data_IF_309206515110
#
_entry.id   IF_309206515110
#
_cell.length_a   1.000
_cell.length_b   1.000
_cell.length_c   1.000
_cell.angle_alpha   90.00
_cell.angle_beta   90.00
_cell.angle_gamma   90.00
#
_symmetry.space_group_name_H-M   'P 1'
#
loop_
_entity.id
_entity.type
_entity.pdbx_description
1 polymer ?
#
# COMPACT_ATOMS: atom_id res chain seq x y z
N UNK A 1 -52.03 -55.52 -56.39
CA UNK A 1 -52.45 -55.96 -55.09
C UNK A 1 -51.03 -56.59 -54.26
N UNK A 2 -51.52 -56.00 -53.16
CA UNK A 2 -50.76 -55.88 -51.91
C UNK A 2 -48.45 -56.00 -51.66
N UNK A 3 -48.02 -55.45 -50.87
CA UNK A 3 -48.44 -54.67 -50.05
C UNK A 3 -46.92 -54.55 -49.24
N UNK A 4 -46.47 -53.18 -48.94
CA UNK A 4 -45.31 -52.41 -48.48
C UNK A 4 -44.64 -52.54 -46.96
N UNK A 5 -43.62 -53.15 -45.99
CA UNK A 5 -43.37 -53.05 -45.25
C UNK A 5 -43.47 -51.94 -44.19
N UNK A 6 -44.29 -51.69 -43.20
CA UNK A 6 -44.93 -50.82 -42.51
C UNK A 6 -43.80 -49.96 -41.49
N UNK A 7 -43.41 -49.05 -41.24
CA UNK A 7 -42.94 -48.19 -40.32
C UNK A 7 -43.34 -48.54 -38.66
N UNK A 8 -42.60 -48.73 -37.95
CA UNK A 8 -42.47 -48.93 -36.85
C UNK A 8 -43.38 -47.86 -35.69
N UNK A 9 -44.31 -48.44 -35.26
CA UNK A 9 -45.18 -47.26 -34.41
C UNK A 9 -44.46 -47.24 -33.09
N UNK A 10 -44.10 -45.41 -33.38
CA UNK A 10 -44.10 -44.83 -31.75
C UNK A 10 -45.14 -45.59 -30.55
N UNK A 11 -44.51 -45.95 -29.60
CA UNK A 11 -45.05 -46.00 -28.68
C UNK A 11 -45.23 -44.78 -27.61
N UNK A 12 -46.38 -44.27 -26.95
CA UNK A 12 -46.47 -43.46 -26.48
C UNK A 12 -46.42 -43.89 -24.77
N UNK A 13 -45.25 -43.11 -24.16
CA UNK A 13 -45.16 -43.01 -22.62
C UNK A 13 -45.99 -41.95 -21.87
N UNK A 14 -47.37 -42.70 -21.19
CA UNK A 14 -48.15 -41.77 -20.42
C UNK A 14 -47.38 -40.95 -19.76
N UNK A 15 -47.58 -39.67 -20.13
CA UNK A 15 -47.60 -38.46 -19.30
C UNK A 15 -47.19 -38.38 -17.96
N UNK A 16 -46.75 -37.96 -17.23
CA UNK A 16 -46.36 -38.22 -15.72
C UNK A 16 -47.61 -37.44 -15.26
N UNK A 17 -48.09 -38.02 -13.95
CA UNK A 17 -49.33 -37.32 -13.26
C UNK A 17 -48.72 -36.14 -12.95
N UNK A 18 -49.57 -35.00 -13.14
CA UNK A 18 -49.59 -33.72 -12.83
C UNK A 18 -49.50 -33.40 -10.90
N UNK A 19 -49.30 -34.53 -10.34
CA UNK A 19 -49.14 -34.42 -8.93
C UNK A 19 -47.47 -34.57 -8.21
N UNK A 20 -47.35 -34.79 -9.35
CA UNK A 20 -45.18 -34.88 -9.41
C UNK A 20 -44.71 -33.62 -9.59
N UNK A 21 -44.85 -33.25 -9.99
CA UNK A 21 -44.48 -31.40 -10.42
C UNK A 21 -44.63 -30.69 -9.56
N UNK A 22 -46.05 -30.39 -8.77
CA UNK A 22 -46.08 -29.73 -7.51
C UNK A 22 -45.04 -30.32 -6.17
N UNK A 23 -45.08 -31.42 -6.05
CA UNK A 23 -44.06 -32.03 -5.08
C UNK A 23 -42.65 -31.76 -5.01
N UNK A 24 -42.54 -31.54 -6.17
CA UNK A 24 -40.92 -31.11 -6.45
C UNK A 24 -40.77 -29.41 -6.18
N UNK A 25 -41.88 -29.06 -6.50
CA UNK A 25 -41.97 -27.38 -6.55
C UNK A 25 -42.29 -27.12 -5.00
N UNK A 26 -42.68 -27.96 -4.59
CA UNK A 26 -42.97 -27.34 -3.05
C UNK A 26 -41.63 -27.69 -2.14
N UNK A 27 -40.85 -28.82 -2.60
CA UNK A 27 -39.81 -29.47 -2.66
C UNK A 27 -38.50 -27.94 -2.42
N UNK A 28 -38.37 -27.45 -3.88
CA UNK A 28 -37.86 -26.34 -4.29
C UNK A 28 -37.98 -24.90 -3.40
N UNK A 29 -39.42 -25.09 -2.93
CA UNK A 29 -40.04 -23.32 -1.91
C UNK A 29 -39.73 -23.76 -0.59
N UNK A 30 -39.54 -25.09 -0.37
CA UNK A 30 -39.00 -24.76 1.90
C UNK A 30 -37.85 -24.72 1.54
N UNK A 31 -36.75 -25.46 0.36
CA UNK A 31 -35.79 -25.25 0.29
C UNK A 31 -35.35 -23.84 0.43
N UNK A 32 -35.04 -23.05 -0.58
CA UNK A 32 -35.27 -21.65 -0.63
C UNK A 32 -35.76 -20.56 0.29
N UNK A 33 -36.80 -20.85 1.23
CA UNK A 33 -37.46 -20.59 2.19
C UNK A 33 -36.40 -21.32 3.62
N UNK A 34 -36.29 -21.91 3.77
CA UNK A 34 -35.10 -22.06 4.94
C UNK A 34 -33.62 -21.21 4.63
N UNK A 35 -33.34 -21.35 3.43
CA UNK A 35 -31.64 -20.31 3.41
C UNK A 35 -32.10 -18.82 2.90
N UNK A 36 -32.85 -18.32 3.62
CA UNK A 36 -33.21 -16.58 3.83
C UNK A 36 -33.85 -17.02 5.10
N UNK A 37 -33.93 -17.48 6.32
CA UNK A 37 -33.67 -17.05 7.55
C UNK A 37 -32.41 -16.13 8.05
N UNK A 38 -32.68 -14.85 7.66
CA UNK A 38 -31.90 -13.75 8.96
C UNK A 38 -31.00 -14.53 9.77
N UNK A 39 -29.63 -14.61 8.89
CA UNK A 39 -29.01 -14.22 10.47
C UNK A 39 -28.67 -12.65 10.87
N UNK A 40 -29.79 -12.18 12.00
CA UNK A 40 -29.58 -10.86 12.62
C UNK A 40 -28.90 -11.47 13.73
N UNK A 41 -27.39 -11.98 13.08
CA UNK A 41 -26.34 -11.78 14.93
C UNK A 41 -26.25 -10.51 14.81
N UNK A 42 -27.11 -9.89 16.03
CA UNK A 42 -26.76 -8.40 16.57
C UNK A 42 -25.22 -8.70 16.44
N UNK A 43 -24.09 -8.07 15.72
CA UNK A 43 -22.77 -7.89 15.89
C UNK A 43 -23.08 -7.13 17.04
N UNK A 44 -23.10 -7.53 18.21
CA UNK A 44 -21.91 -7.03 19.26
C UNK A 44 -20.93 -6.45 18.66
N UNK A 45 -20.55 -5.02 18.67
CA UNK A 45 -19.67 -4.39 17.57
C UNK A 45 -18.51 -4.05 19.52
N UNK A 46 -18.22 -5.27 19.91
CA UNK A 46 -17.24 -5.47 20.91
C UNK A 46 -16.23 -3.89 20.24
N UNK A 47 -16.23 -2.85 20.80
CA UNK A 47 -15.06 -2.03 20.25
C UNK A 47 -14.16 -1.93 20.77
N UNK A 48 -13.25 -3.26 20.35
CA UNK A 48 -12.02 -4.02 20.67
C UNK A 48 -11.10 -2.53 21.27
N UNK A 49 -10.73 -2.53 22.35
CA UNK A 49 -9.82 -1.37 22.91
C UNK A 49 -8.21 -1.49 21.54
N UNK A 50 -8.02 -0.22 20.65
CA UNK A 50 -6.75 -0.47 20.28
C UNK A 50 -6.29 0.82 21.19
N UNK A 51 -4.65 -0.13 21.09
CA UNK A 51 -3.73 0.53 21.79
C UNK A 51 -3.45 2.14 21.36
N UNK A 52 -2.75 2.69 22.02
CA UNK A 52 -2.74 4.10 21.88
C UNK A 52 -0.66 3.40 22.29
N UNK A 53 -0.29 4.34 22.05
CA UNK A 53 1.73 4.60 22.22
C UNK A 53 2.25 5.31 21.32
N UNK A 54 4.04 5.67 21.30
CA UNK A 54 4.49 6.56 20.99
C UNK A 54 5.82 5.84 20.30
N UNK A 55 6.17 6.54 19.40
CA UNK A 55 6.88 5.90 18.17
C UNK A 55 8.02 6.85 17.84
N UNK A 56 9.25 6.58 17.27
CA UNK A 56 10.31 7.62 17.04
C UNK A 56 10.64 8.60 17.83
N UNK A 57 11.07 8.49 19.21
CA UNK A 57 11.48 8.60 20.73
C UNK A 57 13.10 9.05 19.79
N UNK A 58 13.74 8.16 19.60
CA UNK A 58 15.35 8.56 18.92
C UNK A 58 14.94 8.15 17.32
N UNK A 59 16.33 7.82 16.53
CA UNK A 59 16.01 7.97 15.37
C UNK A 59 16.16 6.28 15.58
N UNK A 60 16.62 5.54 16.29
CA UNK A 60 17.46 3.94 16.52
C UNK A 60 15.99 3.77 16.46
N UNK A 61 14.75 4.17 17.23
CA UNK A 61 13.41 3.79 17.39
C UNK A 61 12.87 3.04 15.79
N UNK A 62 13.65 3.44 14.70
CA UNK A 62 12.67 3.84 13.45
C UNK A 62 13.80 3.45 12.51
N UNK A 63 14.13 1.95 12.16
CA UNK A 63 15.04 1.36 11.63
C UNK A 63 14.76 0.86 9.89
N UNK A 64 14.77 1.49 8.86
CA UNK A 64 14.75 1.12 7.80
C UNK A 64 16.10 0.41 6.61
N UNK A 65 15.79 -0.77 6.41
CA UNK A 65 16.91 -1.54 5.65
C UNK A 65 16.49 -1.71 4.42
N UNK A 66 16.81 -1.20 3.18
CA UNK A 66 17.03 -1.15 2.06
C UNK A 66 16.87 -2.38 1.78
N UNK A 67 16.00 -2.99 0.64
CA UNK A 67 16.27 -4.41 -0.03
C UNK A 67 16.51 -4.37 -1.27
N UNK A 68 17.38 -4.55 -1.76
CA UNK A 68 17.54 -4.26 -3.36
C UNK A 68 17.31 -4.58 -4.09
N UNK A 69 16.58 -4.71 -5.24
CA UNK A 69 16.26 -5.76 -6.45
C UNK A 69 17.51 -6.80 -7.00
N UNK A 70 18.34 -6.37 -6.94
CA UNK A 70 19.71 -7.22 -7.74
C UNK A 70 20.73 -6.64 -6.76
N UNK A 71 21.80 -7.88 -6.38
CA UNK A 71 22.93 -7.81 -5.71
C UNK A 71 23.68 -7.00 -7.09
N UNK A 72 24.76 -6.21 -6.50
CA UNK A 72 25.72 -5.72 -7.48
C UNK A 72 26.74 -6.92 -8.17
N UNK A 73 27.08 -6.10 -9.49
CA UNK A 73 27.80 -7.58 -10.48
C UNK A 73 29.04 -7.55 -10.32
N UNK A 74 29.49 -6.81 -9.32
CA UNK A 74 31.09 -6.88 -9.04
C UNK A 74 31.97 -6.34 -10.35
N UNK A 75 31.49 -5.80 -11.28
CA UNK A 75 32.21 -5.36 -12.55
C UNK A 75 31.17 -4.30 -13.10
N UNK A 76 31.27 -3.32 -13.74
CA UNK A 76 31.01 -2.21 -14.59
C UNK A 76 31.16 -0.64 -14.46
N UNK A 77 30.50 0.32 -14.67
CA UNK A 77 30.66 1.87 -14.97
C UNK A 77 30.21 2.35 -13.63
N UNK A 78 29.62 1.37 -12.77
CA UNK A 78 28.90 1.91 -11.26
C UNK A 78 29.26 1.50 -10.18
N UNK A 79 29.61 2.39 -9.28
CA UNK A 79 30.01 1.54 -7.65
C UNK A 79 29.00 2.11 -6.98
N UNK A 80 28.18 0.76 -6.39
CA UNK A 80 26.95 0.49 -5.78
C UNK A 80 27.46 0.69 -4.53
N UNK A 81 27.29 2.14 -3.30
CA UNK A 81 27.97 2.44 -2.56
C UNK A 81 26.58 1.72 -1.73
N UNK A 82 26.94 0.89 -0.55
CA UNK A 82 25.62 0.97 0.49
C UNK A 82 26.09 1.37 1.66
N UNK A 83 25.12 2.31 2.11
CA UNK A 83 25.73 3.12 3.79
C UNK A 83 24.27 2.68 4.50
N UNK A 84 25.10 3.29 6.28
CA UNK A 84 23.85 3.51 7.16
C UNK A 84 23.51 4.98 6.75
N UNK A 85 22.78 5.97 7.32
CA UNK A 85 22.67 6.90 7.24
C UNK A 85 22.15 7.15 8.82
N UNK A 86 22.24 8.04 9.78
CA UNK A 86 21.62 9.11 10.65
C UNK A 86 21.35 10.47 10.90
N UNK A 87 20.35 10.73 10.93
CA UNK A 87 19.64 12.72 11.13
C UNK A 87 19.74 12.95 9.56
N UNK A 88 19.92 12.28 8.77
CA UNK A 88 20.43 13.07 7.27
C UNK A 88 18.97 12.40 6.18
N UNK A 89 19.03 13.55 5.14
CA UNK A 89 18.16 13.37 4.36
C UNK A 89 18.70 12.35 3.02
N UNK A 90 18.21 11.74 2.10
CA UNK A 90 19.04 10.95 1.14
C UNK A 90 19.50 12.13 0.15
N UNK A 91 18.58 13.57 -0.07
CA UNK A 91 19.54 14.51 -0.88
C UNK A 91 20.87 15.11 -0.21
N UNK A 92 20.67 15.04 0.93
CA UNK A 92 22.01 15.77 1.79
C UNK A 92 23.00 14.59 1.95
N UNK A 93 22.52 13.55 2.10
CA UNK A 93 24.10 12.36 1.73
C UNK A 93 24.38 12.33 0.32
N UNK A 94 23.34 12.36 -1.10
CA UNK A 94 23.82 12.50 -1.96
C UNK A 94 25.01 13.70 -2.73
N UNK A 95 24.29 15.12 -2.11
CA UNK A 95 24.91 15.98 -1.88
C UNK A 95 26.56 15.73 -1.56
N UNK A 96 26.79 15.60 -0.23
CA UNK A 96 27.86 15.09 0.04
C UNK A 96 28.43 14.20 -0.63
N UNK A 97 28.58 13.42 -1.01
CA UNK A 97 29.43 12.50 -2.01
C UNK A 97 29.61 12.63 -2.79
N UNK A 98 28.61 13.58 -3.42
CA UNK A 98 29.06 13.98 -4.82
C UNK A 98 30.19 15.18 -4.72
N UNK A 99 30.59 15.69 -3.79
CA UNK A 99 31.53 16.85 -3.31
C UNK A 99 32.56 16.16 -3.22
N UNK A 100 32.52 14.94 -2.30
CA UNK A 100 33.71 14.08 -1.90
C UNK A 100 34.13 13.39 -2.87
N UNK A 101 33.32 12.81 -3.44
CA UNK A 101 33.79 12.10 -4.96
C UNK A 101 34.13 12.78 -5.77
N UNK A 102 34.00 13.75 -6.28
CA UNK A 102 34.08 14.86 -7.42
C UNK A 102 32.90 14.44 -8.86
N UNK A 103 31.86 13.97 -8.31
CA UNK A 103 30.80 13.91 -9.43
C UNK A 103 29.85 14.60 -9.40
N UNK A 104 29.00 14.56 -10.06
CA UNK A 104 27.64 15.60 -10.32
C UNK A 104 26.48 14.89 -9.59
N UNK A 105 25.99 15.12 -8.61
CA UNK A 105 24.76 14.87 -7.90
C UNK A 105 23.78 14.36 -8.58
N UNK A 106 23.48 14.88 -10.08
CA UNK A 106 22.52 13.89 -10.59
C UNK A 106 23.13 13.08 -11.77
N UNK A 107 24.42 12.94 -11.38
CA UNK A 107 25.05 11.25 -11.79
C UNK A 107 24.87 10.39 -10.61
N UNK A 108 25.04 10.46 -9.47
CA UNK A 108 24.43 9.89 -8.43
C UNK A 108 22.80 9.39 -8.37
N UNK A 109 22.74 7.56 -8.71
CA UNK A 109 21.66 6.80 -8.97
C UNK A 109 20.80 7.13 -7.56
N UNK A 110 19.03 6.90 -7.22
CA UNK A 110 19.16 6.67 -6.04
C UNK A 110 17.74 5.91 -6.37
N UNK A 111 17.60 4.74 -5.31
CA UNK A 111 16.39 3.80 -5.62
C UNK A 111 14.98 4.38 -5.04
N UNK A 112 15.34 5.28 -3.67
CA UNK A 112 14.29 5.93 -3.36
C UNK A 112 14.60 6.78 -2.02
N UNK A 113 13.40 7.79 -1.46
CA UNK A 113 14.38 8.54 -1.10
C UNK A 113 13.95 8.20 0.62
N UNK A 114 14.67 8.34 1.55
CA UNK A 114 14.61 8.13 3.12
C UNK A 114 14.22 9.27 4.22
N UNK A 115 13.71 8.40 5.10
CA UNK A 115 13.17 9.54 6.00
C UNK A 115 14.15 10.41 6.92
N UNK A 116 14.22 11.01 7.01
CA UNK A 116 15.62 11.84 8.09
C UNK A 116 15.81 11.24 9.12
N UNK A 117 14.49 11.63 10.30
CA UNK A 117 14.09 11.32 11.75
C UNK A 117 14.05 9.57 11.56
N UNK A 118 15.01 8.67 11.28
CA UNK A 118 15.42 7.26 11.31
C UNK A 118 16.76 6.86 11.35
N UNK A 119 16.73 5.79 11.30
CA UNK A 119 18.58 5.21 10.71
C UNK A 119 17.79 4.22 10.06
N UNK A 120 18.56 4.60 8.63
CA UNK A 120 18.36 4.26 7.23
C UNK A 120 19.21 3.65 6.67
N UNK A 121 19.76 1.79 6.34
CA UNK A 121 20.95 1.73 5.56
C UNK A 121 19.88 1.38 4.16
N UNK A 122 20.78 2.55 3.03
CA UNK A 122 20.17 2.05 1.69
C UNK A 122 21.46 2.05 0.48
N UNK A 123 21.19 2.07 -0.69
CA UNK A 123 22.16 2.09 -2.09
C UNK A 123 22.13 3.33 -2.89
N UNK A 124 23.58 4.09 -3.12
CA UNK A 124 23.86 4.56 -4.32
C UNK A 124 24.50 3.95 -5.18
N UNK A 125 24.36 4.31 -6.61
CA UNK A 125 25.26 3.85 -7.62
C UNK A 125 25.78 5.39 -7.96
N UNK A 126 27.60 5.43 -8.09
CA UNK A 126 28.19 6.25 -8.42
C UNK A 126 28.99 6.13 -9.56
N UNK A 127 28.92 6.74 -10.55
CA UNK A 127 29.66 6.76 -12.15
C UNK A 127 31.11 7.08 -11.64
N UNK A 128 31.67 5.54 -12.39
CA UNK A 128 33.14 5.30 -12.70
C UNK A 128 33.55 7.08 -12.56
N UNK A 129 34.88 6.83 -11.54
CA UNK A 129 35.76 8.17 -12.05
C UNK A 129 37.15 7.82 -11.89
N UNK A 130 38.64 8.57 -11.80
CA UNK A 130 39.31 7.81 -11.27
C UNK A 130 39.53 8.36 -9.30
N UNK A 131 40.64 7.36 -9.10
CA UNK A 131 40.88 7.24 -7.66
C UNK A 131 39.37 6.93 -7.08
N UNK A 132 38.10 6.41 -7.31
CA UNK A 132 36.95 6.68 -6.88
C UNK A 132 36.51 5.89 -5.21
N UNK A 133 37.20 4.71 -5.54
CA UNK A 133 37.22 4.05 -4.11
C UNK A 133 37.56 4.22 -2.79
N UNK A 134 39.53 5.00 -3.50
CA UNK A 134 40.34 5.50 -2.64
C UNK A 134 39.50 6.93 -1.65
N UNK A 135 39.23 7.52 -2.82
CA UNK A 135 38.29 8.98 -2.55
C UNK A 135 37.13 8.31 -1.44
N UNK A 136 36.17 7.61 -1.98
CA UNK A 136 35.06 6.71 -1.11
C UNK A 136 35.51 6.30 -0.08
N UNK A 137 36.94 5.96 0.35
CA UNK A 137 37.84 5.11 1.56
C UNK A 137 37.49 6.06 2.34
N UNK A 138 38.41 7.36 2.39
CA UNK A 138 39.00 8.22 3.09
C UNK A 138 37.78 9.44 3.41
N UNK A 139 36.63 9.37 2.79
CA UNK A 139 35.26 10.32 2.49
C UNK A 139 34.73 10.15 4.37
N UNK A 140 35.00 11.61 5.16
CA UNK A 140 34.06 11.41 5.92
C UNK A 140 32.89 12.42 5.93
N UNK A 141 31.82 12.02 5.99
CA UNK A 141 30.10 12.53 6.12
C UNK A 141 29.81 12.56 7.10
N UNK A 142 29.40 13.49 8.16
CA UNK A 142 28.70 13.33 9.42
C UNK A 142 27.54 12.59 9.21
N UNK A 143 27.04 11.53 10.18
CA UNK A 143 25.72 11.13 10.16
C UNK A 143 25.90 9.49 8.59
N UNK A 144 26.72 9.55 8.38
CA UNK A 144 26.84 7.98 7.03
C UNK A 144 27.86 7.62 7.63
N UNK A 145 28.06 5.99 7.67
CA UNK A 145 28.46 5.30 7.40
C UNK A 145 28.75 4.34 6.57
N UNK A 146 29.49 3.84 5.73
CA UNK A 146 30.07 3.16 4.34
C UNK A 146 30.32 1.35 5.02
N UNK A 147 28.80 0.73 4.67
CA UNK A 147 29.05 -0.66 4.66
C UNK A 147 29.62 -1.13 3.50
N UNK A 148 29.25 -1.52 2.52
CA UNK A 148 29.75 -2.17 1.05
C UNK A 148 29.96 -1.28 -0.03
N UNK A 149 30.73 -1.81 -0.91
CA UNK A 149 30.68 -0.48 -2.11
C UNK A 149 31.36 -1.78 -3.48
N UNK A 150 30.95 -1.96 -4.36
CA UNK A 150 31.45 -2.80 -5.26
C UNK A 150 30.55 -2.45 -6.94
N UNK A 151 31.24 -3.10 -7.88
CA UNK A 151 31.10 -2.16 -8.88
C UNK A 151 29.68 -3.21 -9.64
N UNK A 152 29.04 -2.39 -10.30
CA UNK A 152 27.77 -2.72 -11.19
C UNK A 152 26.90 -2.25 -12.73
N UNK A 153 26.76 -2.81 -13.49
CA UNK A 153 26.66 -1.93 -14.84
C UNK A 153 26.08 -0.95 -15.08
N UNK A 154 25.01 -1.12 -14.28
CA UNK A 154 23.65 0.46 -14.38
C UNK A 154 23.47 0.77 -13.46
N UNK A 155 22.96 2.19 -13.45
CA UNK A 155 22.59 2.84 -13.07
C UNK A 155 21.58 2.47 -12.20
N UNK A 156 21.34 3.05 -10.20
CA UNK A 156 20.05 2.72 -10.32
C UNK A 156 19.38 3.53 -10.52
N UNK A 157 18.48 3.28 -10.60
CA UNK A 157 17.22 4.29 -11.12
C UNK A 157 15.98 4.18 -10.09
N UNK A 158 15.42 5.53 -9.63
CA UNK A 158 13.91 5.02 -9.08
C UNK A 158 12.93 3.87 -9.11
N UNK A 159 12.50 3.36 -8.31
CA UNK A 159 12.23 2.04 -7.82
C UNK A 159 12.93 0.52 -8.45
N UNK A 160 14.56 0.83 -8.17
CA UNK A 160 14.88 -0.53 -8.42
C UNK A 160 15.42 -0.90 -7.19
N UNK A 161 14.17 -0.75 -6.06
CA UNK A 161 14.40 -1.80 -5.02
C UNK A 161 13.08 -2.61 -4.87
N UNK A 162 13.42 -3.78 -4.37
CA UNK A 162 12.28 -4.49 -3.65
C UNK A 162 11.52 -4.33 -2.91
N UNK A 163 11.76 -3.37 -1.83
CA UNK A 163 11.04 -3.35 -0.79
C UNK A 163 12.18 -2.86 0.42
N UNK A 164 11.54 -2.79 1.64
CA UNK A 164 12.14 -1.95 3.02
C UNK A 164 12.12 -2.75 4.24
N UNK A 165 12.74 -3.16 4.56
CA UNK A 165 13.04 -4.12 6.45
C UNK A 165 12.83 -3.14 7.23
N UNK A 166 11.47 -2.98 7.92
CA UNK A 166 11.28 -2.16 8.58
C UNK A 166 11.68 -3.23 9.64
N UNK A 167 12.36 -2.02 10.71
CA UNK A 167 12.43 -2.46 12.63
C UNK A 167 11.70 -1.14 13.72
N UNK A 168 10.72 -1.11 14.09
CA UNK A 168 10.33 -0.11 14.58
C UNK A 168 10.06 -0.26 16.19
N UNK A 169 10.80 0.12 17.04
CA UNK A 169 10.34 0.31 18.68
C UNK A 169 9.14 1.26 18.76
N UNK A 170 7.81 0.51 19.36
CA UNK A 170 6.92 1.59 19.64
C UNK A 170 6.79 1.04 21.09
N UNK A 171 6.68 2.46 22.01
CA UNK A 171 6.40 3.01 23.35
C UNK A 171 5.64 3.28 23.73
N UNK A 172 5.43 3.50 25.11
CA UNK A 172 4.25 3.70 26.39
C UNK A 172 2.93 3.13 25.54
N UNK A 173 2.92 1.57 25.08
CA UNK A 173 1.96 0.75 24.52
C UNK A 173 0.53 0.79 25.98
N UNK A 174 -0.25 0.97 25.85
CA UNK A 174 -1.52 0.96 27.01
C UNK A 174 -2.14 -0.48 27.12
N UNK A 175 -1.95 -1.13 25.94
CA UNK A 175 -2.56 -2.87 26.13
C UNK A 175 -1.27 -3.30 25.02
N UNK A 176 -0.39 -3.77 25.48
CA UNK A 176 0.55 -4.31 24.22
C UNK A 176 0.28 -5.90 23.56
N UNK A 177 -0.31 -6.55 24.66
CA UNK A 177 -1.24 -8.11 24.38
C UNK A 177 -1.87 -7.64 23.17
N UNK A 178 -2.68 -6.44 23.30
CA UNK A 178 -3.49 -6.19 22.60
C UNK A 178 -2.91 -5.81 21.27
N UNK A 179 -1.89 -4.74 21.20
CA UNK A 179 -1.25 -4.91 20.24
C UNK A 179 0.07 -5.74 18.97
N UNK A 180 0.31 -7.09 20.30
CA UNK A 180 0.56 -7.96 19.57
C UNK A 180 -0.26 -8.80 18.86
N UNK A 181 -1.66 -9.23 19.52
CA UNK A 181 -2.63 -9.99 18.74
C UNK A 181 -2.63 -8.70 17.39
N UNK A 182 -3.29 -7.77 17.31
CA UNK A 182 -3.33 -7.09 16.02
C UNK A 182 -1.86 -7.25 14.75
N UNK A 183 -1.20 -7.02 15.95
CA UNK A 183 0.34 -7.32 14.77
C UNK A 183 0.42 -9.12 14.03
N UNK A 184 -0.53 -10.05 15.04
CA UNK A 184 -0.34 -11.17 14.36
C UNK A 184 -1.26 -11.45 13.22
N UNK A 185 -2.45 -10.57 13.66
CA UNK A 185 -3.65 -10.73 12.49
C UNK A 185 -3.38 -10.11 11.17
N UNK A 186 -2.27 -8.85 11.30
CA UNK A 186 -1.69 -8.30 10.20
C UNK A 186 -0.70 -8.93 9.46
N UNK A 187 0.08 -9.92 9.89
CA UNK A 187 0.96 -10.73 9.38
C UNK A 187 0.06 -11.87 8.69
N UNK A 188 -0.92 -12.32 9.33
CA UNK A 188 -2.26 -13.41 8.58
C UNK A 188 -2.71 -12.39 7.50
N UNK A 189 -3.22 -11.29 7.09
CA UNK A 189 -3.45 -10.70 6.21
C UNK A 189 -3.32 -9.41 5.83
N UNK A 190 -2.29 -9.48 5.91
CA UNK A 190 -1.66 -7.86 5.34
C UNK A 190 -2.78 -6.80 5.96
N UNK A 191 -2.55 -5.60 5.53
CA UNK A 191 -3.59 -3.98 5.74
C UNK A 191 -4.30 -3.83 4.29
N UNK A 192 -5.42 -3.29 4.48
CA UNK A 192 -5.87 -2.24 3.70
C UNK A 192 -4.98 -1.61 2.87
N UNK A 193 -4.89 -1.30 1.89
CA UNK A 193 -4.02 -0.60 0.90
C UNK A 193 -4.36 0.82 0.43
N UNK A 194 -5.20 1.17 1.35
CA UNK A 194 -5.66 2.97 1.42
C UNK A 194 -4.56 4.09 1.17
N UNK A 195 -4.87 4.69 0.13
CA UNK A 195 -3.66 5.97 -0.05
C UNK A 195 -4.19 6.98 0.99
N UNK A 196 -3.02 7.51 1.90
CA UNK A 196 -3.00 8.40 3.09
C UNK A 196 -3.36 9.64 2.71
N UNK A 197 -3.65 10.45 3.84
CA UNK A 197 -4.31 11.95 3.64
C UNK A 197 -3.17 12.53 3.00
N UNK A 198 -2.20 12.84 2.93
CA UNK A 198 -1.33 13.34 2.13
C UNK A 198 -0.93 13.83 1.00
N UNK A 199 -1.87 12.45 -0.01
CA UNK A 199 -1.83 12.59 -1.15
C UNK A 199 -3.26 13.47 -1.37
N UNK A 200 -3.85 13.98 -0.62
CA UNK A 200 -5.20 14.73 -0.59
C UNK A 200 -4.94 16.04 -0.50
N UNK A 201 -3.63 16.55 -0.04
CA UNK A 201 -3.61 17.79 0.44
C UNK A 201 -3.86 18.13 1.81
N UNK A 202 -3.76 19.09 2.58
CA UNK A 202 -4.07 19.40 3.69
C UNK A 202 -5.67 19.87 3.49
N UNK A 203 -6.74 18.96 4.38
CA UNK A 203 -8.03 19.37 4.33
C UNK A 203 -8.62 18.55 3.06
N UNK A 204 -7.99 17.96 2.48
CA UNK A 204 -8.48 17.18 1.53
C UNK A 204 -8.60 18.17 -0.22
N UNK A 205 -7.99 19.09 -0.06
CA UNK A 205 -7.84 20.19 -0.80
C UNK A 205 -7.42 20.05 -2.53
N UNK A 206 -6.20 18.75 -2.45
CA UNK A 206 -6.26 18.62 -3.75
C UNK A 206 -7.72 17.61 -4.59
N UNK A 207 -8.22 17.13 -3.78
CA UNK A 207 -9.43 15.98 -4.24
C UNK A 207 -10.67 17.64 -5.04
N UNK A 208 -10.97 18.28 -4.31
CA UNK A 208 -11.81 19.55 -4.47
C UNK A 208 -11.38 20.29 -5.83
N UNK A 209 -9.86 20.47 -5.56
CA UNK A 209 -9.30 21.17 -6.97
C UNK A 209 -9.40 20.51 -8.27
N UNK A 210 -9.08 19.34 -7.88
CA UNK A 210 -9.37 18.26 -8.88
C UNK A 210 -10.44 17.80 -9.70
N UNK A 211 -11.82 18.20 -8.60
CA UNK A 211 -12.93 18.21 -9.03
C UNK A 211 -13.22 19.37 -10.01
N UNK A 212 -13.40 20.57 -9.38
CA UNK A 212 -13.18 22.01 -9.96
C UNK A 212 -12.23 22.22 -11.39
N UNK A 213 -11.26 21.60 -11.33
CA UNK A 213 -10.63 21.62 -12.90
C UNK A 213 -11.09 20.57 -13.62
N UNK A 214 -11.82 19.22 -13.61
CA UNK A 214 -12.26 18.40 -14.09
C UNK A 214 -13.75 18.54 -14.62
N UNK A 215 -14.57 19.38 -13.95
CA UNK A 215 -15.60 19.85 -14.68
C UNK A 215 -15.59 21.56 -15.44
N UNK A 216 -14.14 21.69 -15.60
CA UNK A 216 -14.07 23.51 -15.95
C UNK A 216 -14.69 24.55 -15.28
N UNK A 217 -14.62 24.32 -14.24
CA UNK A 217 -14.69 25.23 -13.18
C UNK A 217 -13.83 26.22 -12.74
N UNK A 218 -12.75 25.85 -12.56
CA UNK A 218 -11.31 26.32 -12.74
C UNK A 218 -10.17 25.89 -13.42
N UNK A 219 -8.83 26.47 -13.61
CA UNK A 219 -7.88 26.11 -14.55
C UNK A 219 -7.05 25.10 -14.38
N UNK A 220 -6.95 24.18 -14.84
CA UNK A 220 -5.88 23.02 -14.08
C UNK A 220 -4.77 23.63 -14.04
N UNK A 221 -3.39 22.86 -13.34
CA UNK A 221 -2.27 22.90 -13.90
C UNK A 221 -1.33 23.47 -15.29
N UNK A 222 -0.80 24.18 -15.72
CA UNK A 222 -0.11 24.31 -16.52
C UNK A 222 1.04 23.52 -16.44
N UNK A 223 1.40 22.79 -15.43
CA UNK A 223 2.41 22.35 -16.30
C UNK A 223 2.11 20.48 -15.69
N UNK A 224 2.46 19.82 -16.46
CA UNK A 224 1.86 18.31 -17.45
C UNK A 224 2.05 17.24 -16.18
N UNK A 225 3.68 17.89 -15.06
CA UNK A 225 3.48 16.81 -13.89
C UNK A 225 2.70 17.05 -12.61
N UNK A 226 2.30 18.66 -12.87
CA UNK A 226 1.07 18.85 -11.71
C UNK A 226 0.04 18.37 -12.15
N UNK A 227 -0.52 18.76 -13.28
CA UNK A 227 -1.89 17.81 -13.90
C UNK A 227 -1.57 16.51 -13.83
N UNK A 228 -0.42 15.42 -13.68
CA UNK A 228 -0.69 14.27 -13.00
C UNK A 228 -1.27 14.42 -12.03
N UNK A 229 -0.63 14.44 -11.50
CA UNK A 229 -0.05 14.96 -9.74
C UNK A 229 -2.01 14.99 -9.26
N UNK A 230 -2.32 16.10 -9.44
CA UNK A 230 -3.96 17.02 -9.25
C UNK A 230 -4.98 15.68 -9.81
N UNK A 231 -4.32 14.70 -11.11
CA UNK A 231 -5.58 13.93 -11.08
C UNK A 231 -5.61 12.71 -10.58
N UNK A 232 -4.60 12.16 -10.35
CA UNK A 232 -4.06 10.93 -9.68
C UNK A 232 -4.54 11.30 -8.02
N UNK A 233 -4.71 12.11 -7.41
CA UNK A 233 -5.38 12.34 -6.24
C UNK A 233 -6.84 11.74 -6.05
N UNK A 234 -7.86 12.35 -7.33
CA UNK A 234 -8.97 12.37 -7.83
C UNK A 234 -9.24 10.50 -7.79
N UNK A 235 -8.32 10.00 -8.95
CA UNK A 235 -8.63 8.56 -8.93
C UNK A 235 -8.22 7.89 -7.62
N UNK A 236 -7.09 7.76 -6.98
CA UNK A 236 -6.98 8.33 -5.20
C UNK A 236 -7.82 8.21 -4.39
N UNK A 237 -8.81 8.82 -4.73
CA UNK A 237 -10.39 9.08 -3.81
C UNK A 237 -11.58 7.55 -4.04
N UNK A 238 -11.21 7.59 -5.44
CA UNK A 238 -12.23 6.34 -5.83
C UNK A 238 -11.57 4.90 -5.27
N UNK A 239 -10.16 4.69 -5.47
CA UNK A 239 -9.62 3.57 -5.09
C UNK A 239 -10.08 3.33 -3.32
N UNK A 240 -9.84 4.77 -2.71
CA UNK A 240 -9.97 4.46 -1.33
C UNK A 240 -11.70 4.05 -1.00
N UNK A 241 -12.20 5.01 -1.62
CA UNK A 241 -14.43 4.73 -2.14
C UNK A 241 -14.67 3.33 -1.69
N UNK A 242 -13.95 2.45 -2.84
CA UNK A 242 -14.23 1.09 -3.06
C UNK A 242 -13.67 0.36 -1.98
N UNK A 243 -12.47 0.64 -1.35
CA UNK A 243 -11.12 -0.45 -0.51
C UNK A 243 -12.72 -0.12 0.88
N UNK A 244 -12.71 1.17 1.50
CA UNK A 244 -13.84 1.42 2.07
C UNK A 244 -14.87 0.51 2.43
N UNK A 245 -15.69 0.54 0.94
CA UNK A 245 -17.20 -0.85 0.83
C UNK A 245 -16.48 -2.04 0.91
N UNK A 246 -15.34 -2.41 0.34
CA UNK A 246 -14.51 -3.86 1.00
C UNK A 246 -14.56 -4.09 2.18
N UNK A 247 -14.20 -3.00 2.96
CA UNK A 247 -13.69 -2.72 4.00
C UNK A 247 -15.29 -3.67 5.26
N UNK A 248 -16.23 -2.52 5.22
CA UNK A 248 -17.48 -1.97 5.59
C UNK A 248 -18.06 -3.88 5.42
N UNK A 249 -18.22 -4.15 4.02
CA UNK A 249 -18.90 -5.54 3.85
C UNK A 249 -18.03 -7.28 4.52
N UNK A 250 -16.49 -6.82 4.52
CA UNK A 250 -15.85 -7.48 4.58
C UNK A 250 -14.66 -8.21 4.41
N UNK A 251 -14.98 -8.16 2.78
CA UNK A 251 -14.46 -8.46 2.07
C UNK A 251 -13.36 -7.76 1.20
N UNK A 252 -12.45 -7.44 1.73
CA UNK A 252 -11.17 -6.46 1.57
C UNK A 252 -10.22 -7.15 1.03
N UNK A 253 -10.07 -8.36 2.08
CA UNK A 253 -8.75 -9.23 1.60
C UNK A 253 -9.33 -10.78 1.27
N UNK A 254 -10.31 -10.70 0.87
CA UNK A 254 -11.40 -11.90 -0.08
C UNK A 254 -11.15 -11.56 -1.30
N UNK A 255 -11.69 -12.89 -1.62
CA UNK A 255 -11.54 -13.02 -3.62
C UNK A 255 -13.07 -13.14 -3.59
N UNK A 256 -13.91 -11.72 -4.24
CA UNK A 256 -14.99 -11.71 -4.85
C UNK A 256 -14.96 -12.75 -6.52
N UNK A 257 -16.06 -13.77 -6.98
CA UNK A 257 -16.27 -13.66 -8.58
C UNK A 257 -16.19 -12.97 -9.35
N UNK A 258 -15.42 -12.65 -10.49
CA UNK A 258 -15.18 -11.82 -11.19
C UNK A 258 -14.14 -10.72 -10.69
N UNK A 259 -13.19 -10.83 -9.51
CA UNK A 259 -12.16 -9.44 -9.29
C UNK A 259 -11.45 -9.97 -10.32
N UNK A 260 -10.61 -8.07 -10.39
CA UNK A 260 -9.11 -8.90 -11.02
C UNK A 260 -8.89 -8.74 -10.02
N UNK A 261 -7.51 -10.03 -10.29
CA UNK A 261 -6.59 -10.01 -9.08
C UNK A 261 -5.11 -9.40 -9.65
N UNK A 262 -4.10 -9.41 -8.92
CA UNK A 262 -2.97 -9.53 -8.78
C UNK A 262 -2.08 -10.52 -8.35
N UNK A 263 -0.84 -11.24 -9.22
CA UNK A 263 0.07 -11.84 -8.64
C UNK A 263 1.03 -10.94 -7.89
N UNK A 264 1.30 -11.20 -6.61
CA UNK A 264 2.77 -10.67 -5.76
C UNK A 264 3.69 -10.91 -6.25
N UNK A 265 4.16 -12.17 -6.76
CA UNK A 265 5.76 -12.35 -7.02
C UNK A 265 6.13 -11.48 -8.56
N UNK A 266 5.30 -11.54 -9.64
CA UNK A 266 5.13 -10.98 -10.80
C UNK A 266 4.99 -9.66 -10.82
N UNK A 267 3.24 -9.09 -10.18
CA UNK A 267 2.79 -8.13 -10.86
C UNK A 267 1.70 -8.56 -11.87
N UNK A 268 1.55 -9.59 -12.32
CA UNK A 268 0.90 -10.37 -13.55
C UNK A 268 -0.75 -9.95 -12.91
N UNK A 269 -1.83 -9.61 -13.76
CA UNK A 269 -3.03 -9.34 -13.30
C UNK A 269 -3.99 -9.99 -13.79
N UNK A 270 -4.50 -10.72 -13.51
CA UNK A 270 -5.91 -11.40 -13.85
C UNK A 270 -7.39 -11.42 -13.52
N UNK A 271 -8.67 -12.17 -14.53
CA UNK A 271 -9.71 -12.32 -13.93
C UNK A 271 -10.17 -13.56 -13.26
N UNK A 272 -10.30 -13.00 -11.58
CA UNK A 272 -11.10 -14.26 -11.04
C UNK A 272 -12.43 -14.97 -11.64
N UNK A 273 -12.04 -16.05 -12.59
CA UNK A 273 -13.01 -16.88 -12.62
C UNK A 273 -13.46 -18.44 -11.81
N UNK A 274 -12.80 -18.92 -10.94
CA UNK A 274 -12.59 -19.17 -9.36
C UNK A 274 -12.66 -18.65 -8.54
N UNK A 275 -13.50 -18.34 -8.05
CA UNK A 275 -13.07 -17.56 -6.49
C UNK A 275 -12.74 -18.85 -5.08
N UNK A 276 -13.33 -19.53 -5.36
CA UNK A 276 -12.75 -20.62 -4.64
C UNK A 276 -11.34 -21.08 -4.51
N UNK A 277 -10.59 -21.75 -5.39
CA UNK A 277 -9.29 -21.35 -5.82
C UNK A 277 -8.18 -20.05 -5.77
N UNK A 278 -8.71 -19.04 -5.57
CA UNK A 278 -8.06 -17.82 -6.06
C UNK A 278 -8.41 -17.39 -4.29
N UNK A 279 -9.45 -17.92 -3.85
CA UNK A 279 -9.70 -17.66 -2.44
C UNK A 279 -8.19 -18.41 -1.45
N UNK A 280 -7.87 -19.50 -1.50
CA UNK A 280 -7.14 -20.29 -1.18
C UNK A 280 -5.57 -19.36 -1.58
N UNK A 281 -4.92 -18.85 -2.52
CA UNK A 281 -4.58 -18.18 -3.18
C UNK A 281 -4.12 -17.01 -2.57
N UNK A 282 -5.11 -16.65 -2.09
CA UNK A 282 -5.46 -14.89 -1.28
C UNK A 282 -5.23 -15.18 0.25
N UNK A 283 -5.33 -16.00 1.13
CA UNK A 283 -4.97 -16.75 1.84
C UNK A 283 -4.04 -16.94 2.47
N UNK A 284 -3.06 -17.67 1.39
CA UNK A 284 -1.63 -17.66 1.39
C UNK A 284 -1.02 -16.19 1.12
N UNK A 285 -1.19 -15.27 0.70
CA UNK A 285 -0.96 -13.76 0.40
C UNK A 285 -0.02 -13.73 -1.14
N UNK A 286 -0.58 -14.82 -1.76
CA UNK A 286 0.32 -14.95 -2.63
C UNK A 286 -0.55 -14.27 -4.20
N UNK A 287 -2.14 -13.60 -3.97
CA UNK A 287 -2.50 -12.90 -4.60
C UNK A 287 -3.61 -11.84 -3.97
N UNK A 288 -3.68 -10.90 -4.36
CA UNK A 288 -5.04 -9.52 -3.97
C UNK A 288 -5.86 -9.54 -5.16
N UNK A 289 -7.28 -9.38 -4.67
CA UNK A 289 -7.81 -8.44 -5.14
C UNK A 289 -7.63 -6.95 -5.36
N UNK A 290 -8.03 -6.29 -6.69
CA UNK A 290 -7.39 -4.92 -7.18
C UNK A 290 -8.38 -3.86 -6.89
N UNK A 291 -8.76 -2.56 -6.72
CA UNK A 291 -9.56 -1.53 -7.04
C UNK A 291 -8.87 -0.57 -8.03
N UNK A 292 -9.58 0.14 -8.30
CA UNK A 292 -9.27 1.17 -9.93
C UNK A 292 -8.94 2.07 -9.53
N UNK A 293 -7.67 2.21 -10.58
CA UNK A 293 -6.81 3.75 -10.82
C UNK A 293 -8.00 4.17 -11.83
N UNK A 294 -9.10 4.97 -12.28
CA UNK A 294 -9.58 4.93 -13.59
C UNK A 294 -8.72 5.11 -14.34
N UNK A 295 -9.08 4.66 -15.84
CA UNK A 295 -8.50 5.01 -17.34
C UNK A 295 -9.39 4.55 -18.21
N UNK A 296 -8.85 5.43 -19.36
CA UNK A 296 -9.41 4.32 -20.70
C UNK A 296 -9.32 3.02 -20.72
N UNK A 297 -7.78 2.93 -20.48
CA UNK A 297 -7.18 1.39 -20.66
C UNK A 297 -7.21 0.40 -19.59
N UNK A 298 -8.28 1.06 -18.49
CA UNK A 298 -8.31 0.40 -17.14
C UNK A 298 -8.96 -0.75 -17.53
N UNK A 299 -8.33 -2.27 -17.24
CA UNK A 299 -9.27 -3.96 -17.19
C UNK A 299 -10.24 -3.56 -16.41
N UNK A 300 -11.14 -3.69 -16.34
CA UNK A 300 -12.68 -3.78 -14.98
C UNK A 300 -12.34 -5.20 -14.82
N UNK A 301 -13.13 -5.28 -13.45
CA UNK A 301 -14.11 -6.51 -13.14
C UNK A 301 -14.92 -7.05 -13.86
N UNK A 302 -15.73 -8.39 -13.27
CA UNK A 302 -16.70 -8.56 -13.52
C UNK A 302 -17.79 -8.36 -12.05
N UNK A 303 -18.93 -9.55 -12.51
CA UNK A 303 -20.02 -9.49 -11.66
C UNK A 303 -20.20 -8.65 -10.67
N UNK A 304 -19.94 -8.90 -9.14
CA UNK A 304 -19.99 -8.52 -7.76
C UNK A 304 -19.14 -7.39 -7.77
N UNK A 305 -17.78 -7.81 -8.23
CA UNK A 305 -16.85 -7.12 -8.17
C UNK A 305 -16.93 -5.63 -8.60
N UNK A 306 -17.14 -6.09 -10.03
CA UNK A 306 -17.70 -4.86 -11.40
C UNK A 306 -19.19 -3.68 -10.80
N UNK A 307 -19.93 -4.57 -9.97
CA UNK A 307 -21.20 -3.32 -9.32
C UNK A 307 -20.94 -2.75 -8.24
N UNK A 308 -19.40 -3.13 -7.62
CA UNK A 308 -18.85 -1.89 -6.25
C UNK A 308 -18.27 -1.41 -6.69
N UNK A 309 -17.45 -1.01 -8.08
CA UNK A 309 -16.58 -0.27 -8.44
C UNK A 309 -17.76 0.68 -9.47
N UNK A 310 -18.49 -0.01 -10.24
CA UNK A 310 -19.39 1.00 -11.24
C UNK A 310 -20.53 1.68 -10.40
N UNK A 311 -20.71 1.21 -9.01
CA UNK A 311 -21.49 1.82 -8.26
C UNK A 311 -20.51 3.49 -7.47
N UNK A 312 -19.39 3.06 -7.28
CA UNK A 312 -17.95 4.17 -7.07
C UNK A 312 -17.92 5.37 -8.28
N UNK A 313 -17.26 4.66 -9.48
CA UNK A 313 -17.02 5.78 -10.21
C UNK A 313 -18.57 6.26 -10.62
N UNK A 314 -19.49 6.10 -10.32
CA UNK A 314 -20.49 6.80 -11.07
C UNK A 314 -20.90 7.44 -10.12
N UNK A 315 -20.73 7.54 -8.34
CA UNK A 315 -20.93 8.51 -7.38
C UNK A 315 -20.10 9.68 -7.80
N UNK A 316 -18.83 9.20 -8.35
CA UNK A 316 -17.35 9.97 -8.59
C UNK A 316 -17.82 10.78 -9.90
N UNK A 317 -18.50 10.34 -10.64
CA UNK A 317 -18.53 11.12 -12.20
C UNK A 317 -19.86 12.13 -11.79
N UNK A 318 -20.73 11.81 -11.09
CA UNK A 318 -21.94 12.87 -10.52
C UNK A 318 -21.53 13.84 -10.02
N UNK A 319 -20.27 14.04 -9.68
CA UNK A 319 -20.05 15.22 -8.95
C UNK A 319 -19.01 15.99 -9.63
N UNK A 320 -18.91 15.61 -11.27
CA UNK A 320 -18.41 16.38 -12.17
C UNK A 320 -19.50 16.40 -13.21
N UNK A 321 -20.77 16.33 -13.07
CA UNK A 321 -21.78 16.27 -14.06
C UNK A 321 -21.68 15.65 -15.31
N UNK A 322 -20.74 14.98 -15.20
CA UNK A 322 -20.05 14.11 -16.38
C UNK A 322 -21.16 12.37 -16.22
N UNK A 323 -22.02 12.15 -17.20
CA UNK A 323 -22.81 10.93 -17.32
C UNK A 323 -22.72 10.12 -17.09
N UNK A 324 -21.47 9.71 -17.93
CA UNK A 324 -20.01 8.39 -17.98
C UNK A 324 -19.16 8.21 -17.83
N UNK A 325 -18.11 7.22 -18.50
CA UNK A 325 -16.99 7.13 -18.01
C UNK A 325 -16.60 7.50 -19.19
N UNK A 326 -16.67 6.70 -20.51
CA UNK A 326 -16.55 7.25 -21.89
C UNK A 326 -16.51 8.45 -22.16
N UNK A 327 -17.86 9.53 -21.75
CA UNK A 327 -17.78 11.08 -21.60
C UNK A 327 -16.46 11.43 -20.98
N UNK A 328 -16.29 11.12 -19.73
CA UNK A 328 -14.86 11.54 -19.41
C UNK A 328 -13.79 11.24 -20.35
N UNK A 329 -13.65 10.09 -20.21
CA UNK A 329 -12.52 9.87 -20.97
C UNK A 329 -12.35 10.09 -22.36
N UNK A 330 -13.04 10.68 -23.18
CA UNK A 330 -13.12 11.06 -24.21
C UNK A 330 -12.32 12.59 -24.43
N UNK A 331 -13.23 13.29 -23.02
CA UNK A 331 -12.22 14.72 -23.22
C UNK A 331 -11.04 14.38 -22.36
N UNK A 332 -10.43 13.52 -21.55
CA UNK A 332 -9.08 13.73 -20.61
C UNK A 332 -8.46 12.49 -21.27
N UNK A 333 -8.85 11.84 -22.35
CA UNK A 333 -7.63 10.88 -22.72
C UNK A 333 -6.07 10.63 -22.13
N UNK A 334 -5.91 11.91 -22.29
CA UNK A 334 -4.04 12.32 -22.04
C UNK A 334 -3.94 12.19 -20.48
N UNK A 335 -4.76 12.15 -20.05
CA UNK A 335 -4.70 12.42 -18.17
C UNK A 335 -4.38 10.94 -17.68
N UNK A 336 -4.23 9.56 -18.35
CA UNK A 336 -3.31 8.35 -17.84
C UNK A 336 -4.83 7.33 -18.29
N UNK A 337 -4.07 6.41 -18.71
CA UNK A 337 -4.56 5.26 -19.25
C UNK A 337 -5.35 4.39 -18.27
N UNK A 338 -4.95 4.51 -16.90
CA UNK A 338 -5.52 3.79 -15.91
C UNK A 338 -4.49 2.55 -15.35
N UNK A 339 -4.99 2.19 -14.66
CA UNK A 339 -4.37 0.58 -13.99
C UNK A 339 -4.93 0.01 -12.92
N UNK A 340 -4.81 -1.24 -12.07
CA UNK A 340 -5.12 -1.64 -10.84
C UNK A 340 -4.08 -1.72 -10.06
N UNK A 341 -4.76 -0.96 -8.55
CA UNK A 341 -3.72 -1.20 -7.70
C UNK A 341 -4.91 -2.52 -6.76
N UNK A 342 -3.41 -3.28 -5.82
CA UNK A 342 -3.66 -3.78 -4.89
C UNK A 342 -4.63 -3.26 -3.72
N UNK A 343 -6.05 -4.08 -3.29
CA UNK A 343 -6.46 -3.57 -2.13
C UNK A 343 -6.13 -3.78 -0.69
N UNK A 344 -4.98 -5.00 -0.66
CA UNK A 344 -4.49 -5.17 0.08
C UNK A 344 -3.10 -4.96 -0.07
N UNK A 345 -2.45 -4.29 0.97
CA UNK A 345 -0.52 -4.04 1.12
C UNK A 345 -0.46 -5.21 1.87
N UNK A 346 0.55 -6.06 1.81
CA UNK A 346 1.29 -7.27 1.89
C UNK A 346 2.21 -6.61 2.83
N UNK A 347 2.35 -7.29 4.06
CA UNK A 347 3.19 -7.29 5.28
C UNK A 347 4.15 -8.57 5.44
N UNK A 348 5.10 -9.04 4.90
CA UNK A 348 5.78 -9.74 4.67
C UNK A 348 7.03 -10.05 6.07
N UNK A 349 7.52 -11.01 6.73
CA UNK A 349 8.40 -11.32 7.64
C UNK A 349 7.74 -10.73 8.91
N UNK A 350 6.80 -10.32 9.65
CA UNK A 350 6.18 -9.66 10.59
C UNK A 350 6.61 -10.46 11.81
N UNK A 351 7.11 -9.40 12.69
CA UNK A 351 7.80 -10.25 14.00
C UNK A 351 7.56 -9.50 14.97
N UNK A 352 7.23 -9.53 16.09
CA UNK A 352 6.96 -9.02 17.27
C UNK A 352 8.27 -9.31 18.47
N UNK A 353 8.60 -8.44 19.08
CA UNK A 353 9.47 -8.73 20.43
C UNK A 353 9.07 -7.84 21.56
N UNK A 354 9.13 -8.19 22.86
CA UNK A 354 8.56 -7.57 23.77
C UNK A 354 10.11 -6.95 24.28
N UNK A 355 10.29 -5.74 24.65
CA UNK A 355 11.75 -5.17 25.14
C UNK A 355 11.40 -4.75 26.31
N UNK A 356 10.16 -3.99 27.13
CA UNK A 356 10.11 -3.56 28.30
C UNK A 356 8.27 -4.22 28.45
N UNK A 357 7.75 -3.69 29.85
CA UNK A 357 6.61 -3.54 30.19
C UNK A 357 5.67 -2.85 29.12
N UNK A 358 5.86 -1.92 28.89
CA UNK A 358 4.88 -1.16 27.49
C UNK A 358 5.36 -0.67 26.39
N UNK A 359 6.39 -1.79 26.04
CA UNK A 359 7.12 -1.46 24.65
C UNK A 359 7.09 -2.83 23.70
N UNK A 360 7.22 -2.47 22.18
CA UNK A 360 7.80 -3.91 21.51
C UNK A 360 7.99 -3.10 20.64
N UNK A 361 9.08 -4.38 20.15
CA UNK A 361 9.40 -3.76 18.53
C UNK A 361 9.12 -4.79 17.68
N UNK A 362 8.89 -4.34 16.65
CA UNK A 362 8.35 -5.09 16.03
C UNK A 362 8.69 -4.86 14.09
N UNK A 363 9.45 -5.50 13.99
CA UNK A 363 10.31 -6.50 12.39
C UNK A 363 9.17 -6.53 11.56
N UNK A 364 9.30 -5.93 10.43
CA UNK A 364 7.93 -6.04 9.20
C UNK A 364 9.27 -6.20 7.63
N UNK A 365 8.53 -6.25 6.52
CA UNK A 365 8.79 -6.10 5.22
C UNK A 365 7.92 -5.84 4.37
N UNK A 366 7.86 -4.72 3.83
CA UNK A 366 7.24 -3.95 2.84
C UNK A 366 7.71 -3.62 1.34
N UNK A 367 6.52 -4.35 0.30
CA UNK A 367 7.52 -3.72 -0.87
C UNK A 367 7.03 -1.77 -0.78
N UNK A 368 8.11 -1.64 -2.09
CA UNK A 368 8.40 -0.14 -2.55
C UNK A 368 7.49 0.32 -2.50
N UNK A 369 7.20 1.65 -2.41
CA UNK A 369 6.07 2.98 -2.27
C UNK A 369 4.97 2.41 -1.12
N UNK A 370 5.06 1.39 -0.22
CA UNK A 370 4.76 1.22 0.85
C UNK A 370 4.94 1.89 2.39
N UNK A 371 4.30 2.44 3.20
CA UNK A 371 4.62 2.97 4.27
C UNK A 371 4.74 2.20 5.62
N UNK A 372 5.41 2.43 6.37
CA UNK A 372 5.40 2.04 7.98
C UNK A 372 4.30 1.97 8.70
N UNK A 373 4.10 4.04 8.82
CA UNK A 373 2.99 4.08 9.21
C UNK A 373 1.75 3.87 9.34
N UNK A 374 0.98 3.39 7.76
CA UNK A 374 0.01 2.47 7.56
C UNK A 374 -0.12 1.00 8.47
N UNK A 375 1.32 0.45 8.05
CA UNK A 375 1.20 -1.24 9.63
C UNK A 375 0.59 -0.67 10.47
N UNK A 376 1.56 0.50 11.33
CA UNK A 376 1.76 0.36 12.87
C UNK A 376 0.00 1.17 13.40
N UNK A 377 -1.01 1.94 12.02
CA UNK A 377 -1.89 2.54 12.03
C UNK A 377 -2.89 1.75 12.51
N UNK A 378 -2.71 0.41 11.93
CA UNK A 378 -3.64 -0.97 11.98
C UNK A 378 -3.61 -1.67 13.18
N UNK A 379 -2.55 -1.35 13.61
CA UNK A 379 -2.38 -2.08 14.67
C UNK A 379 -2.53 -1.22 16.16
N UNK A 380 -2.19 0.18 16.04
CA UNK A 380 -2.40 0.94 16.92
C UNK A 380 -3.05 2.18 16.31
N UNK A 381 -4.05 2.86 17.64
CA UNK A 381 -5.60 3.75 17.27
C UNK A 381 -4.37 4.98 17.29
N UNK A 382 -3.67 5.61 18.04
CA UNK A 382 -3.24 6.64 18.20
C UNK A 382 -1.91 6.64 18.31
N UNK A 383 -0.96 6.57 17.33
CA UNK A 383 0.38 6.29 16.67
C UNK A 383 1.24 8.25 17.12
N UNK A 384 1.79 8.26 18.57
CA UNK A 384 2.22 9.89 18.60
C UNK A 384 3.83 9.96 18.33
N UNK A 385 3.93 10.39 16.91
CA UNK A 385 5.64 10.75 17.19
C UNK A 385 5.93 11.78 18.20
N UNK A 386 6.75 10.90 19.08
CA UNK A 386 7.44 11.85 20.03
C UNK A 386 8.62 12.46 20.03
N UNK A 387 9.13 13.40 19.23
CA UNK A 387 10.17 13.91 19.25
C UNK A 387 10.84 14.60 20.34
N UNK A 388 11.67 13.69 21.12
CA UNK A 388 12.18 14.49 21.79
C UNK A 388 13.72 14.82 21.59
N UNK A 389 14.10 15.28 20.21
CA UNK A 389 15.36 16.05 19.97
C UNK A 389 14.88 17.24 19.42
N UNK A 390 13.15 18.00 19.33
CA UNK A 390 12.79 19.29 19.42
C UNK A 390 12.75 19.90 20.84
N UNK A 391 12.98 19.28 22.10
CA UNK A 391 13.05 20.25 23.28
C UNK A 391 14.09 20.65 23.33
N UNK A 392 14.49 22.38 23.85
CA UNK A 392 15.98 22.67 24.14
C UNK A 392 16.09 22.59 25.40
N UNK A 393 17.74 22.18 25.45
CA UNK A 393 18.27 21.00 26.42
C UNK A 393 17.23 21.85 27.75
N UNK A 394 17.11 21.46 28.79
CA UNK A 394 16.89 21.53 30.19
C UNK A 394 17.57 22.53 30.88
N UNK A 395 17.67 23.90 30.75
CA UNK A 395 18.14 24.80 31.72
C UNK A 395 18.50 24.20 33.02
N UNK A 396 20.21 24.40 32.58
CA UNK A 396 21.08 24.07 34.07
C UNK A 396 20.67 24.63 35.01
N UNK A 397 20.47 24.29 36.21
CA UNK A 397 20.27 25.42 37.44
C UNK A 397 21.42 25.98 37.72
N UNK A 398 21.32 27.49 37.48
CA UNK A 398 22.56 28.08 37.77
C UNK A 398 23.11 27.73 39.16
N UNK A 399 24.36 27.49 39.54
CA UNK A 399 25.07 27.79 40.25
C UNK A 399 25.13 29.36 40.73
N UNK A 400 24.28 30.09 41.93
CA UNK A 400 24.75 30.76 42.21
C UNK A 400 25.78 31.17 43.05
N UNK A 401 26.71 31.82 43.00
CA UNK A 401 28.15 32.04 43.33
C UNK A 401 27.57 33.89 44.23
N UNK A 402 27.82 33.37 46.03
CA UNK A 402 27.22 34.85 46.55
C UNK A 402 28.03 34.74 47.69
N UNK A 403 29.28 36.11 46.58
CA UNK A 403 30.49 36.24 47.43
C UNK A 403 30.38 37.68 47.34
N UNK A 404 30.12 38.46 48.64
CA UNK A 404 30.28 40.18 48.88
C UNK A 404 28.90 40.81 49.07
N UNK A 405 29.08 41.15 50.27
CA UNK A 405 28.41 42.32 50.73
C UNK A 405 29.24 42.29 51.86
N UNK A 406 30.18 43.81 51.83
CA UNK A 406 30.76 44.08 52.63
C UNK A 406 30.17 45.61 52.56
N UNK A 407 29.50 46.29 53.49
CA UNK A 407 29.78 47.65 54.37
C UNK A 407 28.75 47.46 55.74
#
# INVERSE_FOLDING_TARGET
MSRGPGRPRLQHLPAAPWRWRWRWRRRRRRRRRQLTARFTRARVTVVRHRPVATFKSTPEDFLVDEIPAYAPSGEGDHLFVRFRKRGRTTDEIVTALARGLNVQSRDIGVAGLKDKVAVTTQTVSVPRRPELEARLRDLVIPGFELLEAAWHKNKLKTGHLRGNRFTVVVRDIDDVDGAERRFSEIAKKGVPNAFGSQRFGHGQSNIARAQAWLRGDDRGPRDPKARRFLFSAWQSSIFNRVLELRIADGSWAGVLPGDILVKHDSGGIFLCTDAAIDQLRADELSVSATGPMIGEKMRFPEGAARAIEDRVIREALETLKIADATEFFSRHATLGEGTRRPLRQIVSDLQTFREHTNALRVQFVLPSGAYATTVLSHAIADLTEDRTDDRPPASQPSQMSSTELSS
#
